data_IF_114138663383
#
_entry.id   IF_114138663383
#
_cell.length_a   1.000
_cell.length_b   1.000
_cell.length_c   1.000
_cell.angle_alpha   90.00
_cell.angle_beta   90.00
_cell.angle_gamma   90.00
#
_symmetry.space_group_name_H-M   'P 1'
#
loop_
_entity.id
_entity.type
_entity.pdbx_description
1 polymer ?
#
# COMPACT_ATOMS: atom_id res chain seq x y z
N UNK A 1 14.32 -0.35 17.79
CA UNK A 1 12.78 0.22 17.06
C UNK A 1 12.95 2.13 16.79
N UNK A 2 12.71 2.21 15.41
CA UNK A 2 13.08 3.60 15.28
C UNK A 2 11.31 3.64 14.80
N UNK A 3 10.71 4.52 15.66
CA UNK A 3 9.57 5.07 15.53
C UNK A 3 9.85 6.34 14.02
N UNK A 4 9.23 6.33 12.70
CA UNK A 4 8.79 7.63 11.54
C UNK A 4 8.06 8.33 12.11
N UNK A 5 6.78 7.74 12.69
CA UNK A 5 5.58 9.18 12.89
C UNK A 5 4.70 8.77 14.41
N UNK A 6 4.21 9.34 14.65
CA UNK A 6 3.48 9.52 15.94
C UNK A 6 1.83 9.47 15.42
N UNK A 7 0.51 8.93 15.43
CA UNK A 7 -0.78 9.37 15.49
C UNK A 7 -1.61 9.46 17.18
N UNK A 8 -2.24 9.98 16.88
CA UNK A 8 -2.42 10.24 17.95
C UNK A 8 -4.59 10.42 17.72
N UNK A 9 -4.65 9.82 18.78
CA UNK A 9 -6.35 9.06 18.08
C UNK A 9 -7.21 10.09 18.93
N UNK A 10 -8.46 9.78 18.25
CA UNK A 10 -9.10 10.69 18.95
C UNK A 10 -9.85 10.49 20.42
N UNK A 11 -9.58 9.41 20.42
CA UNK A 11 -9.81 8.97 22.08
C UNK A 11 -8.65 8.82 22.51
N UNK A 12 -7.22 9.87 22.80
CA UNK A 12 -6.18 9.83 23.24
C UNK A 12 -5.10 8.88 23.40
N UNK A 13 -5.68 7.42 22.51
CA UNK A 13 -4.62 6.20 21.98
C UNK A 13 -3.78 7.02 21.24
N UNK A 14 -2.49 6.40 21.57
CA UNK A 14 -1.29 6.79 20.43
C UNK A 14 -0.57 5.58 20.03
N UNK A 15 -0.25 5.35 18.24
CA UNK A 15 0.03 4.75 17.85
C UNK A 15 1.26 5.05 17.00
N UNK A 16 2.08 4.23 16.75
CA UNK A 16 3.49 4.46 16.82
C UNK A 16 3.77 3.82 15.35
N UNK A 17 4.26 4.76 14.16
CA UNK A 17 4.23 4.26 12.53
C UNK A 17 5.89 3.75 13.08
N UNK A 18 6.30 2.64 12.50
CA UNK A 18 7.16 2.16 12.48
C UNK A 18 7.60 1.43 11.06
N UNK A 19 8.89 1.43 10.77
CA UNK A 19 9.33 0.87 9.75
C UNK A 19 9.96 -0.56 10.45
N UNK A 20 9.68 -1.98 9.25
CA UNK A 20 9.94 -3.31 9.83
C UNK A 20 11.20 -3.31 9.78
N UNK A 21 11.99 -3.89 10.86
CA UNK A 21 13.15 -4.86 10.65
C UNK A 21 13.14 -6.43 10.99
N UNK A 22 14.25 -7.03 10.92
CA UNK A 22 14.24 -8.59 11.37
C UNK A 22 13.46 -9.26 12.81
N UNK A 23 13.73 -8.39 13.63
CA UNK A 23 13.33 -8.43 14.94
C UNK A 23 11.46 -8.20 15.11
N UNK A 24 11.27 -7.21 13.96
CA UNK A 24 9.43 -6.95 14.26
C UNK A 24 9.03 -7.96 13.14
N UNK A 25 9.55 -8.55 12.00
CA UNK A 25 9.47 -9.30 11.30
C UNK A 25 9.00 -10.92 12.10
N UNK A 26 9.81 -10.97 13.36
CA UNK A 26 9.50 -12.30 14.01
C UNK A 26 8.97 -12.20 14.74
N UNK A 27 8.47 -11.27 15.78
CA UNK A 27 7.53 -11.14 16.14
C UNK A 27 6.33 -10.87 15.89
N UNK A 28 5.27 -10.28 15.00
CA UNK A 28 4.21 -9.65 13.76
C UNK A 28 4.32 -10.26 12.37
N UNK A 29 5.08 -11.04 11.79
CA UNK A 29 4.72 -11.39 10.62
C UNK A 29 3.60 -12.86 10.26
N UNK A 30 3.13 -13.44 11.48
CA UNK A 30 1.73 -14.37 11.85
C UNK A 30 0.74 -13.30 11.80
N UNK A 31 1.08 -12.72 12.83
CA UNK A 31 -0.53 -11.43 12.88
C UNK A 31 -0.77 -10.82 11.75
N UNK A 32 0.50 -9.93 11.06
CA UNK A 32 -0.07 -9.69 10.16
C UNK A 32 -0.47 -10.52 8.76
N UNK A 33 -0.03 -11.79 8.68
CA UNK A 33 -0.40 -12.70 7.85
C UNK A 33 -1.94 -12.66 8.07
N UNK A 34 -2.51 -13.27 9.10
CA UNK A 34 -3.53 -13.29 9.49
C UNK A 34 -4.52 -12.10 9.46
N UNK A 35 -3.74 -10.86 9.23
CA UNK A 35 -4.97 -9.54 9.06
C UNK A 35 -5.33 -9.64 7.44
N UNK A 36 -3.81 -9.71 7.10
CA UNK A 36 -4.40 -9.73 5.31
C UNK A 36 -5.14 -10.65 4.80
N UNK A 37 -5.09 -11.99 5.63
CA UNK A 37 -5.72 -12.63 4.95
C UNK A 37 -7.34 -12.80 5.09
N UNK A 38 -7.67 -11.97 6.25
CA UNK A 38 -9.39 -11.36 6.61
C UNK A 38 -9.26 -10.14 5.53
N UNK A 39 -8.58 -9.66 5.39
CA UNK A 39 -8.90 -8.52 4.03
C UNK A 39 -9.16 -9.12 2.57
N UNK A 40 -8.04 -9.75 2.19
CA UNK A 40 -8.04 -10.75 1.17
C UNK A 40 -9.44 -11.64 0.98
N UNK A 41 -9.94 -12.23 2.25
CA UNK A 41 -11.21 -13.10 1.53
C UNK A 41 -11.93 -11.70 1.79
N UNK A 42 -12.13 -10.68 2.62
CA UNK A 42 -13.37 -9.39 2.27
C UNK A 42 -13.31 -8.72 0.55
N UNK A 43 -11.82 -9.61 -0.05
CA UNK A 43 -11.80 -8.85 -1.47
C UNK A 43 -11.31 -7.65 -1.47
N UNK A 44 -11.07 -6.96 -0.14
CA UNK A 44 -10.11 -5.60 -0.18
C UNK A 44 -8.47 -5.43 -0.84
N UNK A 45 -8.14 -6.80 -0.82
CA UNK A 45 -6.93 -6.83 -1.15
C UNK A 45 -6.27 -8.06 -1.87
N UNK A 46 -5.42 -8.03 -2.74
CA UNK A 46 -4.93 -9.20 -2.87
C UNK A 46 -4.42 -10.02 -2.11
N UNK A 47 -4.49 -11.63 -2.30
CA UNK A 47 -3.10 -12.47 -1.37
C UNK A 47 -2.13 -12.32 -0.99
N UNK A 48 -1.17 -12.73 -0.20
CA UNK A 48 0.00 -12.44 0.33
C UNK A 48 0.00 -13.98 1.05
N UNK A 49 1.51 -14.54 1.06
CA UNK A 49 1.78 -15.64 1.14
C UNK A 49 2.55 -14.79 2.38
N UNK A 50 2.91 -15.99 3.87
CA UNK A 50 3.34 -15.53 4.83
C UNK A 50 5.17 -15.24 4.43
N UNK A 51 5.76 -16.33 3.58
CA UNK A 51 6.74 -16.05 3.27
C UNK A 51 7.21 -14.50 2.66
N UNK A 52 6.26 -14.05 1.71
CA UNK A 52 6.06 -12.50 1.40
C UNK A 52 6.22 -11.45 2.23
N UNK A 53 5.66 -11.96 3.09
CA UNK A 53 5.55 -11.19 4.09
C UNK A 53 6.62 -10.50 4.97
N UNK A 54 7.34 -11.71 5.34
CA UNK A 54 8.48 -11.77 5.82
C UNK A 54 9.84 -11.63 5.35
N UNK A 55 10.17 -11.44 4.15
CA UNK A 55 10.66 -11.03 3.38
C UNK A 55 10.69 -9.70 3.12
N UNK A 56 9.56 -9.24 2.89
CA UNK A 56 9.55 -7.49 3.46
C UNK A 56 9.42 -7.39 4.08
N UNK A 57 9.18 -7.82 5.07
CA UNK A 57 9.67 -6.91 7.13
C UNK A 57 11.30 -7.40 6.91
N UNK A 58 12.06 -7.87 6.68
CA UNK A 58 13.19 -8.27 6.98
C UNK A 58 13.96 -7.34 6.12
N UNK A 59 13.92 -6.76 4.84
CA UNK A 59 14.52 -6.17 4.42
C UNK A 59 13.57 -4.90 4.93
N UNK A 60 12.98 -4.52 5.45
CA UNK A 60 12.77 -3.31 5.55
C UNK A 60 11.67 -2.16 4.78
N UNK A 61 11.11 -3.12 4.12
CA UNK A 61 10.54 -3.06 2.98
C UNK A 61 8.61 -2.90 3.45
N UNK A 62 8.48 -3.01 4.55
CA UNK A 62 7.12 -2.95 5.29
C UNK A 62 7.12 -1.83 6.52
N UNK A 63 5.97 -1.17 6.58
CA UNK A 63 5.92 -0.42 7.91
C UNK A 63 4.46 -0.85 8.41
N UNK A 64 4.98 -0.53 10.22
CA UNK A 64 3.74 -1.46 11.12
C UNK A 64 3.25 -0.03 11.88
N UNK A 65 2.09 -0.26 12.01
CA UNK A 65 1.29 0.47 12.34
C UNK A 65 0.88 0.14 14.25
N UNK A 66 1.83 0.40 15.46
CA UNK A 66 1.95 -0.61 16.63
C UNK A 66 1.23 0.75 17.52
N UNK A 67 0.25 -0.16 19.01
CA UNK A 67 -0.20 0.53 19.71
C UNK A 67 1.48 1.04 20.59
N UNK A 68 1.20 2.85 21.39
CA UNK A 68 2.17 2.52 21.79
C UNK A 68 2.30 2.14 23.10
N UNK A 69 1.68 1.60 24.03
CA UNK A 69 1.53 1.39 25.52
C UNK A 69 1.95 0.04 25.52
N UNK A 70 1.74 -0.91 24.59
CA UNK A 70 2.16 -2.59 25.02
C UNK A 70 2.87 -2.87 22.99
N UNK A 71 2.63 -2.02 21.91
CA UNK A 71 3.25 -2.60 21.02
C UNK A 71 2.52 -3.48 20.39
N UNK A 72 1.50 -3.71 20.13
CA UNK A 72 -0.14 -4.63 19.22
C UNK A 72 0.20 -3.82 18.38
N UNK A 73 0.41 -4.58 17.19
CA UNK A 73 0.04 -4.46 15.82
C UNK A 73 -1.47 -4.22 15.74
N UNK A 74 -1.72 -2.99 14.92
CA UNK A 74 -2.83 -2.71 14.64
C UNK A 74 -3.12 -2.08 13.29
N UNK A 75 -1.61 -2.12 12.63
CA UNK A 75 -1.83 -2.31 11.01
C UNK A 75 -0.42 -2.30 10.14
N UNK A 76 -0.70 -2.12 9.24
CA UNK A 76 0.36 -2.56 8.35
C UNK A 76 0.58 -2.35 6.99
N UNK A 77 1.79 -1.39 6.07
CA UNK A 77 1.38 -1.82 4.71
C UNK A 77 3.12 -1.96 4.51
N UNK A 78 3.10 -2.35 3.13
CA UNK A 78 4.20 -2.65 2.23
C UNK A 78 4.51 -2.74 0.92
N UNK A 79 4.95 -2.41 -0.11
CA UNK A 79 5.19 -1.92 -1.20
C UNK A 79 5.90 -3.00 -1.92
N UNK A 80 5.08 -3.17 -3.48
CA UNK A 80 5.92 -3.94 -4.81
C UNK A 80 6.91 -3.16 -5.18
N UNK A 81 8.00 -4.09 -6.32
CA UNK A 81 8.35 -3.45 -6.98
C UNK A 81 8.56 -4.26 -8.55
N UNK A 82 8.85 -3.70 -9.39
CA UNK A 82 8.09 -3.75 -10.69
C UNK A 82 9.78 -3.41 -11.59
N UNK A 83 10.70 -3.92 -11.10
CA UNK A 83 12.12 -3.58 -11.35
C UNK A 83 12.08 -3.07 -13.22
N UNK A 84 11.81 -4.07 -14.29
CA UNK A 84 11.44 -4.19 -15.58
C UNK A 84 10.72 -2.51 -16.10
N UNK A 85 9.94 -2.25 -15.17
CA UNK A 85 9.32 -1.18 -15.92
C UNK A 85 9.75 0.11 -14.65
N UNK A 86 10.51 -0.62 -13.40
CA UNK A 86 10.59 0.70 -12.80
C UNK A 86 9.48 1.71 -12.13
N UNK A 87 8.96 0.73 -11.81
CA UNK A 87 7.70 0.74 -10.81
C UNK A 87 7.41 0.58 -9.93
N UNK A 88 7.25 1.42 -8.39
CA UNK A 88 7.59 0.99 -7.57
C UNK A 88 5.93 1.07 -6.63
N UNK A 89 4.74 0.16 -6.11
CA UNK A 89 3.76 0.51 -5.82
C UNK A 89 3.13 0.34 -4.49
N UNK A 90 2.36 1.04 -3.61
CA UNK A 90 2.10 0.98 -2.39
C UNK A 90 1.20 -0.50 -2.35
N UNK A 91 1.49 -1.36 -1.13
CA UNK A 91 0.41 -2.77 -1.38
C UNK A 91 -0.07 -3.15 0.16
N UNK A 92 -0.66 -3.84 0.14
CA UNK A 92 -1.34 -4.80 1.22
C UNK A 92 -1.75 -3.97 2.93
N UNK A 93 -2.26 -2.90 2.41
CA UNK A 93 -2.47 -1.76 3.28
C UNK A 93 -3.61 -2.30 3.90
N UNK A 94 -3.68 -2.99 5.56
CA UNK A 94 -4.10 -3.33 6.70
C UNK A 94 -4.33 -2.39 7.54
N UNK A 95 -5.42 -2.38 8.14
CA UNK A 95 -5.95 -1.28 9.55
C UNK A 95 -6.70 -2.01 10.32
N UNK A 96 -6.63 -2.90 11.46
CA UNK A 96 -7.54 -3.61 12.41
C UNK A 96 -9.22 -2.52 12.43
N UNK A 97 -10.21 -2.90 12.65
CA UNK A 97 -11.29 -2.19 12.55
C UNK A 97 -11.38 -0.94 13.75
N UNK A 98 -11.20 -1.40 14.77
CA UNK A 98 -11.00 -0.55 15.61
C UNK A 98 -10.14 0.76 15.28
N UNK A 99 -9.46 0.76 14.60
CA UNK A 99 -8.54 1.90 14.15
C UNK A 99 -8.75 2.53 12.63
N UNK A 100 -9.34 2.06 12.05
CA UNK A 100 -10.13 2.73 10.99
C UNK A 100 -10.36 4.04 11.11
N UNK A 101 -10.64 5.05 9.92
CA UNK A 101 -11.20 6.13 9.78
C UNK A 101 -10.89 6.96 10.84
N UNK A 102 -9.82 6.96 11.52
CA UNK A 102 -8.84 7.62 12.89
C UNK A 102 -7.39 8.26 12.20
N UNK A 103 -6.98 8.16 10.89
CA UNK A 103 -5.87 8.25 10.27
C UNK A 103 -4.95 7.82 10.19
N UNK A 104 -4.49 6.72 11.17
CA UNK A 104 -3.89 5.50 10.85
C UNK A 104 -3.56 4.90 9.55
N UNK A 105 -4.41 4.44 8.78
CA UNK A 105 -4.51 4.18 7.19
C UNK A 105 -3.45 5.17 6.62
N UNK A 106 -3.89 6.43 7.01
CA UNK A 106 -2.88 7.84 6.24
C UNK A 106 -1.71 7.86 6.43
N UNK A 107 -1.53 7.62 7.64
CA UNK A 107 0.20 8.08 8.03
C UNK A 107 0.79 6.93 7.55
N UNK A 108 0.34 5.50 7.63
CA UNK A 108 0.73 4.55 6.97
C UNK A 108 1.35 4.75 5.10
N UNK A 109 0.29 5.01 4.80
CA UNK A 109 0.56 5.51 3.02
C UNK A 109 1.66 6.40 2.88
N UNK A 110 1.52 7.37 3.84
CA UNK A 110 2.37 8.68 3.55
C UNK A 110 3.77 8.27 4.11
N UNK A 111 4.16 7.33 5.42
CA UNK A 111 5.55 6.92 5.52
C UNK A 111 6.30 6.08 4.18
N UNK A 112 5.72 4.98 3.95
CA UNK A 112 5.63 4.07 2.49
C UNK A 112 6.13 5.43 1.65
N UNK A 113 5.36 6.46 1.21
CA UNK A 113 5.42 7.04 0.15
C UNK A 113 7.08 7.59 0.31
N UNK A 114 7.27 8.40 1.39
CA UNK A 114 8.08 8.76 1.64
C UNK A 114 9.01 8.00 1.68
N UNK A 115 9.38 7.01 2.25
CA UNK A 115 10.20 5.84 1.36
C UNK A 115 10.77 5.51 0.46
N UNK A 116 9.66 5.53 -0.70
CA UNK A 116 10.02 4.63 -1.93
C UNK A 116 10.53 6.30 -2.44
N UNK A 117 10.04 7.12 -2.06
CA UNK A 117 10.52 8.64 -3.13
C UNK A 117 12.19 8.60 -2.63
N UNK A 118 12.35 8.54 -1.33
CA UNK A 118 13.53 8.50 -0.78
C UNK A 118 14.30 8.04 -1.14
N UNK A 119 14.21 6.36 -1.89
CA UNK A 119 14.90 5.42 -1.97
C UNK A 119 15.46 5.17 -3.68
N UNK A 120 14.06 5.80 -4.07
CA UNK A 120 14.39 5.48 -6.22
C UNK A 120 13.44 6.46 -6.49
N UNK A 121 13.79 8.20 -6.20
CA UNK A 121 13.05 9.30 -6.44
C UNK A 121 12.78 9.29 -7.87
N UNK A 122 13.41 8.48 -9.16
CA UNK A 122 13.21 8.84 -10.47
C UNK A 122 12.45 7.26 -10.77
N UNK A 123 11.79 6.56 -9.94
CA UNK A 123 10.72 5.12 -10.38
C UNK A 123 9.58 6.29 -10.39
N UNK A 124 8.64 5.49 -10.86
CA UNK A 124 6.93 5.73 -11.11
C UNK A 124 6.73 5.39 -9.72
N UNK A 125 6.19 5.78 -9.15
CA UNK A 125 4.91 5.55 -7.65
C UNK A 125 3.14 5.54 -8.39
N UNK A 126 3.14 4.34 -8.64
CA UNK A 126 1.98 3.67 -9.12
C UNK A 126 0.88 3.36 -8.06
N UNK A 127 -0.72 3.28 -7.35
CA UNK A 127 -0.77 2.90 -6.61
C UNK A 127 -2.49 2.11 -7.41
N UNK A 128 -2.75 1.22 -7.08
CA UNK A 128 -3.87 0.38 -7.73
C UNK A 128 -4.80 0.40 -6.73
N UNK A 129 -5.81 1.13 -6.02
CA UNK A 129 -6.29 0.95 -4.77
C UNK A 129 -7.53 1.23 -4.92
N UNK A 130 -8.56 0.55 -4.25
CA UNK A 130 -9.90 0.14 -3.84
C UNK A 130 -10.57 0.95 -3.38
N UNK A 131 -12.09 0.83 -3.12
CA UNK A 131 -12.93 1.43 -2.23
C UNK A 131 -12.21 2.68 -1.38
N UNK A 132 -12.37 2.17 0.18
CA UNK A 132 -12.14 3.19 1.03
C UNK A 132 -10.39 3.65 0.92
N UNK A 133 -9.82 3.63 0.04
CA UNK A 133 -8.17 3.76 0.26
C UNK A 133 -8.05 4.57 -1.22
N UNK A 134 -9.07 5.31 -1.75
CA UNK A 134 -8.73 6.02 -3.05
C UNK A 134 -8.98 7.37 -2.77
N UNK A 135 -9.98 7.77 -1.51
CA UNK A 135 -9.44 9.22 -0.94
C UNK A 135 -8.41 9.85 -0.15
N UNK A 136 -7.99 8.45 0.09
CA UNK A 136 -5.96 9.17 1.00
C UNK A 136 -5.34 9.02 -0.08
N UNK A 137 -4.78 8.12 -1.24
CA UNK A 137 -4.31 8.43 -2.20
C UNK A 137 -4.80 9.61 -3.17
N UNK A 138 -5.78 9.84 -3.44
CA UNK A 138 -6.08 10.92 -4.04
C UNK A 138 -6.38 12.46 -3.91
N UNK A 139 -6.97 12.15 -2.43
CA UNK A 139 -7.11 13.72 -1.61
C UNK A 139 -5.99 14.22 -0.69
N UNK A 140 -5.61 13.18 -0.44
CA UNK A 140 -4.74 13.21 0.89
C UNK A 140 -3.26 13.24 0.56
N UNK A 141 -2.37 12.25 -0.66
CA UNK A 141 -1.61 12.05 -0.82
C UNK A 141 -1.55 12.61 -2.33
N UNK A 142 -2.37 13.36 -2.76
CA UNK A 142 -1.87 14.31 -4.02
C UNK A 142 -1.86 13.32 -5.44
N UNK A 143 -2.23 12.31 -5.67
CA UNK A 143 -2.11 11.28 -6.69
C UNK A 143 -3.26 11.63 -7.19
N UNK A 144 -2.82 11.07 -9.01
CA UNK A 144 -3.73 11.57 -10.13
C UNK A 144 -4.31 10.90 -10.54
N UNK A 145 -5.24 10.49 -11.48
CA UNK A 145 -5.88 9.37 -11.77
C UNK A 145 -4.99 9.51 -13.28
N UNK A 146 -5.21 7.91 -13.68
CA UNK A 146 -4.89 7.75 -14.98
C UNK A 146 -5.32 7.27 -15.76
N UNK A 147 -5.38 6.73 -16.94
CA UNK A 147 -5.64 5.26 -18.18
C UNK A 147 -5.18 4.81 -17.74
N UNK A 148 -5.47 3.32 -17.43
CA UNK A 148 -4.84 1.99 -17.16
C UNK A 148 -3.89 1.49 -18.39
N UNK A 149 -4.72 1.87 -19.43
CA UNK A 149 -4.67 1.16 -20.71
C UNK A 149 -3.02 2.12 -21.05
N UNK A 150 -2.70 2.77 -20.17
CA UNK A 150 -1.36 3.33 -20.47
C UNK A 150 0.16 3.00 -19.65
N UNK A 151 -0.11 1.62 -18.76
CA UNK A 151 0.81 1.03 -17.70
C UNK A 151 1.20 -0.08 -18.75
N UNK A 152 2.10 -0.55 -17.85
CA UNK A 152 2.77 -1.58 -18.52
C UNK A 152 1.91 -2.76 -18.42
N UNK A 153 2.07 -4.23 -19.25
CA UNK A 153 1.47 -5.19 -19.07
C UNK A 153 1.64 -5.98 -17.36
N UNK A 154 3.01 -5.75 -17.25
CA UNK A 154 3.87 -6.35 -15.89
C UNK A 154 3.00 -6.92 -14.86
N UNK A 155 2.22 -5.31 -14.44
CA UNK A 155 1.22 -4.96 -13.39
C UNK A 155 0.23 -5.98 -13.15
N UNK A 156 -0.32 -6.39 -14.25
CA UNK A 156 -1.59 -7.28 -14.25
C UNK A 156 -1.51 -8.57 -14.09
N UNK A 157 0.01 -9.21 -14.00
CA UNK A 157 0.28 -10.22 -14.02
C UNK A 157 -0.30 -11.11 -12.83
N UNK A 158 -0.66 -10.48 -11.85
CA UNK A 158 -1.02 -11.00 -10.30
C UNK A 158 -2.27 -10.50 -10.20
N UNK A 159 -2.98 -9.99 -11.31
CA UNK A 159 -4.28 -9.83 -11.14
C UNK A 159 -5.06 -11.41 -11.05
N UNK A 160 -4.89 -12.52 -11.85
CA UNK A 160 -5.68 -13.64 -11.36
C UNK A 160 -5.84 -14.06 -10.15
N UNK A 161 -4.95 -13.61 -9.32
CA UNK A 161 -5.08 -13.71 -7.45
C UNK A 161 -5.86 -12.67 -6.93
N UNK A 162 -6.74 -12.08 -7.86
CA UNK A 162 -7.59 -10.97 -7.11
C UNK A 162 -9.67 -12.15 -7.31
N UNK A 163 -9.55 -11.76 -6.66
CA UNK A 163 -11.13 -12.35 -6.09
C UNK A 163 -11.93 -11.74 -7.17
N UNK A 164 -12.10 -10.07 -7.70
CA UNK A 164 -12.55 -9.36 -8.61
C UNK A 164 -12.33 -9.00 -9.91
N UNK A 165 -11.08 -10.18 -10.11
CA UNK A 165 -10.42 -10.80 -11.71
C UNK A 165 -11.56 -10.85 -12.79
N UNK A 166 -12.43 -11.56 -12.76
CA UNK A 166 -13.23 -12.44 -13.83
C UNK A 166 -14.42 -11.12 -14.17
N UNK A 167 -14.70 -10.34 -12.56
CA UNK A 167 -15.64 -9.23 -13.02
C UNK A 167 -15.30 -8.09 -13.46
N UNK A 168 -13.77 -7.78 -13.76
CA UNK A 168 -13.09 -7.18 -14.32
C UNK A 168 -13.21 -7.22 -15.73
N UNK A 169 -12.71 -8.37 -16.46
CA UNK A 169 -12.52 -8.96 -17.25
C UNK A 169 -13.75 -8.96 -17.85
N UNK A 170 -14.92 -9.39 -17.66
CA UNK A 170 -16.76 -9.19 -18.33
C UNK A 170 -16.84 -8.05 -17.97
N UNK A 171 -16.57 -6.85 -17.49
CA UNK A 171 -16.82 -5.25 -17.71
C UNK A 171 -15.61 -4.82 -19.10
N UNK A 172 -14.93 -5.73 -19.40
CA UNK A 172 -13.44 -5.12 -20.57
C UNK A 172 -12.55 -4.22 -19.92
N UNK A 173 -12.38 -4.24 -18.65
CA UNK A 173 -11.53 -3.64 -18.30
C UNK A 173 -10.22 -4.79 -17.42
N UNK A 174 -8.47 -3.85 -17.87
CA UNK A 174 -7.36 -4.56 -17.20
C UNK A 174 -7.66 -5.00 -15.34
N UNK A 175 -8.22 -3.91 -14.71
CA UNK A 175 -8.64 -3.89 -13.09
C UNK A 175 -9.86 -3.33 -12.71
N UNK A 176 -10.28 -3.63 -11.56
CA UNK A 176 -11.41 -3.13 -11.07
C UNK A 176 -11.01 -1.80 -10.54
N UNK A 177 -9.96 -1.67 -10.12
CA UNK A 177 -9.31 -0.31 -8.83
C UNK A 177 -8.15 0.61 -10.39
N UNK A 178 -8.81 2.24 -10.28
CA UNK A 178 -8.18 2.89 -10.28
C UNK A 178 -6.86 3.31 -10.44
N UNK A 179 -6.49 3.61 -11.45
CA UNK A 179 -4.71 3.96 -11.73
C UNK A 179 -4.62 4.86 -10.98
N UNK A 180 -3.33 4.90 -9.82
CA UNK A 180 -3.42 6.10 -9.44
C UNK A 180 -2.25 6.59 -9.19
N UNK A 181 -1.37 7.78 -10.13
CA UNK A 181 -0.12 8.12 -10.46
C UNK A 181 0.18 9.21 -9.05
N UNK A 182 1.73 9.40 -8.37
CA UNK A 182 2.39 10.35 -7.82
C UNK A 182 2.71 11.84 -8.89
N UNK A 183 2.98 12.67 -8.75
CA UNK A 183 3.21 13.55 -9.68
C UNK A 183 4.82 14.09 -9.33
N UNK A 184 4.81 13.82 -8.19
CA UNK A 184 6.44 14.31 -7.53
C UNK A 184 7.39 13.88 -8.33
N UNK A 185 7.63 13.05 -9.79
CA UNK A 185 8.58 13.38 -10.11
C UNK A 185 8.37 13.63 -12.17
N UNK A 186 9.44 13.23 -12.46
CA UNK A 186 9.03 13.77 -14.37
C UNK A 186 8.24 12.47 -14.76
N UNK A 187 8.36 11.56 -14.62
CA UNK A 187 7.29 10.15 -15.48
C UNK A 187 6.44 10.20 -14.52
N UNK A 188 5.76 10.08 -13.37
CA UNK A 188 4.45 10.89 -13.06
C UNK A 188 3.91 11.58 -13.89
N UNK A 189 4.81 12.62 -13.70
CA UNK A 189 4.08 13.96 -14.81
C UNK A 189 3.93 13.56 -16.46
N UNK A 190 4.90 13.32 -16.43
CA UNK A 190 4.44 12.51 -18.13
C UNK A 190 3.36 11.64 -18.50
N UNK A 191 3.18 10.49 -17.43
CA UNK A 191 1.71 10.09 -17.81
C UNK A 191 0.45 10.42 -17.10
N UNK A 192 0.49 11.45 -16.55
CA UNK A 192 -0.37 12.26 -16.48
C UNK A 192 -0.91 13.14 -17.36
N UNK A 193 0.18 13.70 -17.80
CA UNK A 193 0.12 14.44 -18.99
C UNK A 193 -0.34 13.57 -20.59
N UNK A 194 -0.31 12.49 -20.54
CA UNK A 194 -0.28 11.25 -21.48
C UNK A 194 -1.58 10.88 -21.45
N UNK A 195 -2.33 11.05 -19.91
CA UNK A 195 -3.72 10.31 -19.82
C UNK A 195 -4.90 11.57 -20.26
N UNK A 196 -3.88 13.20 -20.52
CA UNK A 196 -4.92 13.75 -20.47
C UNK A 196 -5.50 14.15 -22.12
N UNK A 197 -4.63 13.64 -22.91
CA UNK A 197 -4.40 13.68 -23.83
C UNK A 197 -5.26 12.89 -24.82
#
# INVERSE_FOLDING_TARGET
>A
MKTVNLVQLPNGERVDIVQSDCVLAGRHADAVWVMLAWSSAAGEILQVSLQEIYANMVAGNAFLALRHEDGCLVGYQTFGLWPEARIQEPRSKVVLPPYRQQGVGTVLSQAILEYMVQQRPEWLVLALASGGSVPIWKGKLGFVEVDQHLLPDCLWSICNLCANHEAALAAGKKCCAPALVWPGNQRGQMLIEKSRK
#
